data_IF_630471351273
#
_entry.id   IF_630471351273
#
_cell.length_a   1.000
_cell.length_b   1.000
_cell.length_c   1.000
_cell.angle_alpha   90.00
_cell.angle_beta   90.00
_cell.angle_gamma   90.00
#
_symmetry.space_group_name_H-M   'P 1'
#
loop_
_entity.id
_entity.type
_entity.pdbx_description
1 polymer ?
#
# COMPACT_ATOMS: atom_id res chain seq x y z
N UNK A 1 -46.34 7.69 1.49
CA UNK A 1 -45.04 7.54 0.95
C UNK A 1 -43.99 6.37 0.44
N UNK A 2 -44.36 5.84 -0.13
CA UNK A 2 -43.05 4.65 -0.74
C UNK A 2 -41.92 5.41 -0.51
N UNK A 3 -40.89 4.92 0.52
CA UNK A 3 -39.27 5.19 0.18
C UNK A 3 -38.96 4.47 -1.19
N UNK A 4 -38.30 5.26 -1.83
CA UNK A 4 -37.87 4.84 -3.50
C UNK A 4 -37.08 4.06 -3.24
N UNK A 5 -36.77 3.09 -4.23
CA UNK A 5 -35.57 1.89 -4.40
C UNK A 5 -34.46 2.06 -4.49
N UNK A 6 -34.25 3.86 -4.63
CA UNK A 6 -32.84 4.38 -5.00
C UNK A 6 -32.80 5.32 -3.60
N UNK A 7 -33.58 5.28 -2.27
CA UNK A 7 -32.71 5.90 -1.29
C UNK A 7 -32.29 4.87 -0.13
N UNK A 8 -31.47 3.62 -0.89
CA UNK A 8 -30.70 2.70 -0.38
C UNK A 8 -29.24 2.81 -0.80
N UNK A 9 -28.64 3.96 0.09
CA UNK A 9 -27.33 4.27 -0.38
C UNK A 9 -26.34 3.23 0.89
N UNK A 10 -25.82 2.20 -0.25
CA UNK A 10 -24.67 1.67 0.56
C UNK A 10 -24.25 1.76 1.40
N UNK A 11 -23.78 1.23 2.89
CA UNK A 11 -22.39 2.10 3.77
C UNK A 11 -21.10 1.67 2.65
N UNK A 12 -20.14 2.92 2.65
CA UNK A 12 -19.33 2.71 2.21
C UNK A 12 -18.38 1.26 2.95
N UNK A 13 -17.83 0.06 2.78
CA UNK A 13 -16.83 -0.88 3.09
C UNK A 13 -15.75 -0.47 3.92
N UNK A 14 -15.72 -1.17 4.70
CA UNK A 14 -13.55 -0.95 4.84
C UNK A 14 -12.70 -1.15 4.24
N UNK A 15 -12.91 -1.89 3.25
CA UNK A 15 -11.96 -1.90 1.95
C UNK A 15 -11.85 -0.48 1.37
N UNK A 16 -13.30 0.03 0.97
CA UNK A 16 -12.93 0.97 0.41
C UNK A 16 -12.20 2.14 1.13
N UNK A 17 -12.73 2.32 2.35
CA UNK A 17 -12.01 3.39 3.47
C UNK A 17 -10.77 3.18 3.61
N UNK A 18 -10.15 2.33 3.38
CA UNK A 18 -8.38 1.86 3.46
C UNK A 18 -8.11 2.62 2.18
N UNK A 19 -8.50 2.08 0.90
CA UNK A 19 -7.97 2.28 -0.34
C UNK A 19 -8.04 4.33 -0.71
N UNK A 20 -9.25 4.67 0.20
CA UNK A 20 -9.16 6.25 0.23
C UNK A 20 -7.96 6.53 0.98
N UNK A 21 -7.91 6.12 2.57
CA UNK A 21 -7.06 7.00 3.34
C UNK A 21 -5.65 5.92 2.20
N UNK A 22 -5.18 4.96 2.22
CA UNK A 22 -3.56 4.77 2.00
C UNK A 22 -3.69 5.48 0.48
N UNK A 23 -4.38 5.84 -0.12
CA UNK A 23 -4.59 6.97 -1.87
C UNK A 23 -3.54 8.13 -0.89
N UNK A 24 -4.93 8.67 0.07
CA UNK A 24 -3.90 10.01 0.61
C UNK A 24 -2.73 9.88 0.74
N UNK A 25 -2.72 9.13 1.61
CA UNK A 25 -0.97 8.72 2.31
C UNK A 25 -0.22 8.51 1.16
N UNK A 26 -0.57 8.12 0.29
CA UNK A 26 0.71 7.89 -1.26
C UNK A 26 0.86 8.89 -1.63
N UNK A 27 -0.09 9.96 -1.67
CA UNK A 27 0.62 11.79 -2.35
C UNK A 27 1.14 12.31 -1.59
N UNK A 28 1.32 12.00 -0.01
CA UNK A 28 2.36 12.47 0.49
C UNK A 28 3.47 11.38 1.06
N UNK A 29 3.15 10.41 0.74
CA UNK A 29 4.93 9.23 1.50
C UNK A 29 5.74 8.61 0.19
N UNK A 30 4.92 8.99 -1.34
CA UNK A 30 5.39 8.56 -2.73
C UNK A 30 6.21 10.10 -3.11
N UNK A 31 5.34 11.05 -2.61
CA UNK A 31 6.24 12.34 -3.04
C UNK A 31 7.05 12.75 -2.20
N UNK A 32 7.65 12.08 -1.03
CA UNK A 32 8.42 12.60 -0.21
C UNK A 32 9.67 11.22 -0.49
N UNK A 33 8.92 10.24 -0.63
CA UNK A 33 10.30 9.18 -1.41
C UNK A 33 10.96 9.44 -2.53
N UNK A 34 10.43 10.00 -3.29
CA UNK A 34 10.71 10.77 -4.48
C UNK A 34 11.85 11.80 -4.43
N UNK A 35 11.19 12.67 -3.60
CA UNK A 35 12.20 13.45 -3.29
C UNK A 35 13.60 13.44 -2.37
N UNK A 36 13.25 12.85 -1.65
CA UNK A 36 14.70 11.99 -0.72
C UNK A 36 15.38 11.08 -2.08
N UNK A 37 15.14 10.56 -2.45
CA UNK A 37 15.94 8.99 -3.41
C UNK A 37 16.41 10.35 -5.03
N UNK A 38 15.53 11.05 -5.51
CA UNK A 38 15.77 11.59 -6.68
C UNK A 38 16.50 12.79 -6.62
N UNK A 39 15.93 13.58 -5.92
CA UNK A 39 16.52 15.22 -5.82
C UNK A 39 17.77 15.59 -4.61
N UNK A 40 17.39 14.72 -3.52
CA UNK A 40 18.29 14.88 -2.42
C UNK A 40 19.53 13.70 -2.48
N UNK A 41 19.27 12.76 -2.52
CA UNK A 41 20.53 11.68 -2.99
C UNK A 41 21.15 11.63 -4.22
N UNK A 42 22.41 12.55 -4.27
CA UNK A 42 22.78 13.21 -5.20
C UNK A 42 23.26 11.82 -6.64
N UNK A 43 22.71 11.23 -7.19
CA UNK A 43 22.78 10.27 -8.62
C UNK A 43 21.65 9.01 -7.68
N UNK A 44 21.74 9.13 -6.63
CA UNK A 44 20.77 8.15 -5.77
C UNK A 44 21.18 7.52 -4.96
N UNK A 45 20.49 6.55 -4.79
CA UNK A 45 21.29 5.60 -4.02
C UNK A 45 21.67 4.39 -4.34
N UNK A 46 22.47 4.15 -4.71
CA UNK A 46 23.07 3.14 -5.93
C UNK A 46 24.01 2.02 -5.63
N UNK A 47 24.43 2.15 -4.10
CA UNK A 47 25.59 1.17 -3.49
C UNK A 47 24.36 1.07 -1.98
N UNK A 48 24.93 -0.17 -2.07
CA UNK A 48 24.67 -0.94 -0.33
C UNK A 48 25.01 -0.12 0.78
N UNK A 49 25.95 0.30 0.67
CA UNK A 49 26.27 1.29 1.93
C UNK A 49 25.84 2.55 1.93
N UNK A 50 25.05 3.37 1.15
CA UNK A 50 24.45 4.44 0.69
C UNK A 50 22.67 4.06 1.28
N UNK A 51 22.29 2.62 1.25
CA UNK A 51 21.10 2.24 1.47
C UNK A 51 20.85 2.34 3.21
N UNK A 52 22.28 1.47 3.55
CA UNK A 52 22.27 1.38 4.83
C UNK A 52 22.20 2.89 5.66
N UNK A 53 23.08 3.91 5.40
CA UNK A 53 23.33 4.75 5.61
C UNK A 53 21.99 5.69 5.73
N UNK A 54 21.22 5.80 4.72
CA UNK A 54 19.71 6.32 4.39
C UNK A 54 18.94 5.74 5.63
N UNK A 55 18.57 3.79 5.73
CA UNK A 55 17.84 3.00 6.48
C UNK A 55 18.48 3.69 8.47
N UNK A 56 19.38 3.88 7.99
CA UNK A 56 19.93 4.08 9.85
C UNK A 56 19.29 5.43 10.46
N UNK A 57 18.86 6.37 9.44
CA UNK A 57 18.43 7.32 9.66
C UNK A 57 16.97 7.01 10.45
N UNK A 58 15.96 7.19 11.40
CA UNK A 58 14.52 6.44 12.07
C UNK A 58 13.74 7.03 11.36
N UNK A 59 13.63 8.43 11.00
CA UNK A 59 12.52 9.21 10.51
C UNK A 59 12.24 8.23 9.00
N UNK A 60 13.23 8.14 8.48
CA UNK A 60 13.54 7.50 6.92
C UNK A 60 13.36 6.23 7.09
N UNK A 61 13.49 5.43 8.12
CA UNK A 61 12.92 4.46 8.41
C UNK A 61 11.43 3.92 8.46
N UNK A 62 10.70 5.02 9.71
CA UNK A 62 9.46 4.76 9.62
C UNK A 62 8.89 5.32 8.69
N UNK A 63 8.81 6.24 7.98
CA UNK A 63 8.63 6.79 6.44
C UNK A 63 8.60 5.91 5.14
N UNK A 64 9.68 4.80 5.18
CA UNK A 64 10.12 3.51 4.39
C UNK A 64 8.77 2.42 4.68
N UNK A 65 8.59 2.63 5.72
CA UNK A 65 7.69 1.18 6.33
C UNK A 65 6.50 1.83 6.18
N UNK A 66 6.07 2.85 6.49
CA UNK A 66 5.12 3.39 6.21
C UNK A 66 4.26 3.58 5.02
N UNK A 67 5.01 3.58 3.79
CA UNK A 67 5.17 3.87 2.45
C UNK A 67 5.21 2.17 2.15
N UNK A 68 5.83 1.39 2.44
CA UNK A 68 5.56 -0.33 1.83
C UNK A 68 4.22 -0.72 2.56
N UNK A 69 3.40 -0.29 3.49
CA UNK A 69 2.25 -0.61 4.08
C UNK A 69 1.58 0.22 3.15
N UNK A 70 1.20 1.66 3.13
CA UNK A 70 0.47 1.92 2.13
C UNK A 70 0.47 1.74 0.76
N UNK A 71 1.38 1.69 0.15
CA UNK A 71 1.61 1.11 -1.65
C UNK A 71 0.73 -0.24 -1.58
N UNK A 72 1.45 -0.89 -0.73
CA UNK A 72 0.79 -2.39 -0.85
C UNK A 72 -0.93 -2.58 -0.93
N UNK A 73 -1.08 -1.78 0.42
CA UNK A 73 -2.52 -2.05 0.78
C UNK A 73 -2.99 -1.75 -0.71
N UNK A 74 -2.94 -0.04 -0.89
CA UNK A 74 -3.32 0.85 -1.88
C UNK A 74 -3.52 -0.03 -2.74
N UNK A 75 -2.16 -0.75 -3.97
CA UNK A 75 -2.46 -1.43 -4.53
C UNK A 75 -3.15 -2.61 -4.98
N UNK A 76 -3.19 -3.23 -3.97
CA UNK A 76 -3.97 -4.58 -3.82
C UNK A 76 -5.20 -4.11 -3.73
N UNK A 77 -6.07 -3.19 -2.64
CA UNK A 77 -7.64 -2.63 -2.57
C UNK A 77 -7.45 -2.54 -4.48
N UNK A 78 -6.80 -1.80 -5.11
CA UNK A 78 -7.16 -1.25 -6.03
C UNK A 78 -7.52 -2.24 -7.62
N UNK A 79 -6.69 -3.22 -7.05
CA UNK A 79 -6.71 -4.69 -8.00
C UNK A 79 -7.65 -5.49 -7.86
N UNK A 80 -7.93 -5.77 -6.23
CA UNK A 80 -9.58 -6.28 -6.34
C UNK A 80 -10.75 -5.51 -6.74
N UNK A 81 -10.72 -4.22 -6.78
CA UNK A 81 -11.73 -3.02 -7.20
C UNK A 81 -12.19 -3.22 -8.96
N UNK A 82 -10.62 -3.44 -9.53
CA UNK A 82 -10.73 -3.57 -11.04
C UNK A 82 -11.72 -4.75 -10.90
N UNK A 83 -11.43 -6.19 -10.29
CA UNK A 83 -11.56 -7.74 -10.96
C UNK A 83 -13.05 -7.57 -10.50
N UNK A 84 -13.64 -6.91 -9.11
CA UNK A 84 -15.02 -7.08 -9.02
C UNK A 84 -15.97 -6.65 -9.67
N UNK A 85 -15.36 -5.32 -11.05
CA UNK A 85 -15.92 -4.94 -11.93
C UNK A 85 -16.34 -5.75 -13.17
N UNK A 86 -16.30 -6.72 -13.21
CA UNK A 86 -16.16 -7.47 -14.17
C UNK A 86 -17.47 -8.77 -13.63
N UNK A 87 -18.08 -8.38 -12.62
CA UNK A 87 -19.11 -9.13 -12.27
C UNK A 87 -19.26 -10.49 -12.09
N UNK A 88 -18.08 -11.12 -11.04
CA UNK A 88 -17.17 -12.52 -10.84
C UNK A 88 -18.66 -12.83 -9.72
N UNK A 89 -18.36 -14.68 -9.69
CA UNK A 89 -19.02 -15.03 -8.61
C UNK A 89 -18.73 -14.71 -7.36
N UNK A 90 -19.58 -14.92 -6.49
CA UNK A 90 -19.14 -14.53 -4.85
C UNK A 90 -17.78 -15.31 -4.60
N UNK A 91 -18.16 -17.31 -4.72
CA UNK A 91 -16.64 -17.97 -4.61
C UNK A 91 -14.90 -17.26 -4.88
N UNK A 92 -15.25 -16.95 -6.38
CA UNK A 92 -14.16 -16.53 -6.71
C UNK A 92 -13.96 -15.05 -6.54
N UNK A 93 -14.67 -14.17 -5.77
CA UNK A 93 -14.56 -12.91 -5.14
C UNK A 93 -14.03 -13.41 -3.64
N UNK A 94 -14.00 -13.93 -3.11
CA UNK A 94 -13.95 -14.47 -2.01
C UNK A 94 -12.51 -14.76 -1.51
N UNK A 95 -12.03 -16.03 -2.91
CA UNK A 95 -11.04 -16.16 -3.59
C UNK A 95 -9.85 -15.53 -3.59
N UNK A 96 -10.42 -14.82 -4.40
CA UNK A 96 -9.49 -13.33 -4.87
C UNK A 96 -9.03 -12.44 -3.90
N UNK A 97 -9.78 -12.08 -3.17
CA UNK A 97 -10.05 -11.03 -1.91
C UNK A 97 -8.91 -12.06 -0.76
N UNK A 98 -8.92 -13.19 -0.72
CA UNK A 98 -7.92 -14.13 0.37
C UNK A 98 -6.85 -14.51 -0.13
N UNK A 99 -6.53 -14.11 -1.73
CA UNK A 99 -5.20 -14.08 -2.34
C UNK A 99 -4.02 -12.79 -2.21
N UNK A 100 -4.74 -11.98 -2.56
CA UNK A 100 -4.75 -10.69 -2.44
C UNK A 100 -4.20 -10.22 -0.79
N UNK A 101 -4.83 -10.55 -0.05
CA UNK A 101 -4.79 -10.27 1.44
C UNK A 101 -3.44 -11.23 1.55
N UNK A 102 -3.06 -12.29 1.02
CA UNK A 102 -2.06 -13.00 1.72
C UNK A 102 -0.69 -12.59 0.79
N UNK A 103 -0.73 -11.91 -0.53
CA UNK A 103 0.18 -11.43 -1.07
C UNK A 103 0.51 -10.51 -0.17
N UNK A 104 -0.04 -8.96 -0.12
CA UNK A 104 -0.16 -8.08 0.95
C UNK A 104 0.54 -8.69 2.04
N UNK A 105 0.17 -9.29 3.00
CA UNK A 105 0.78 -9.79 3.99
C UNK A 105 2.14 -10.34 4.14
N UNK A 106 2.65 -11.52 2.79
CA UNK A 106 4.29 -11.48 2.35
C UNK A 106 5.05 -10.71 1.99
N UNK A 107 4.30 -10.06 1.08
CA UNK A 107 5.13 -8.71 0.77
C UNK A 107 5.59 -7.60 1.73
N UNK A 108 4.92 -6.87 2.62
CA UNK A 108 5.21 -6.58 3.94
C UNK A 108 5.70 -7.05 4.47
N UNK A 109 5.64 -8.43 4.98
CA UNK A 109 6.54 -9.18 6.41
C UNK A 109 7.92 -9.58 5.48
N UNK A 110 8.05 -10.02 4.30
CA UNK A 110 9.64 -9.75 3.47
C UNK A 110 10.01 -8.37 3.34
N UNK A 111 9.58 -7.27 3.22
CA UNK A 111 10.04 -6.14 3.42
C UNK A 111 10.63 -5.53 4.24
N UNK A 112 10.05 -5.67 5.63
CA UNK A 112 9.95 -5.37 7.09
C UNK A 112 11.31 -6.90 7.48
N UNK A 113 11.35 -8.10 6.98
CA UNK A 113 12.66 -8.96 6.97
C UNK A 113 13.97 -8.02 6.51
N UNK A 114 14.03 -7.94 5.08
CA UNK A 114 14.84 -7.43 4.47
C UNK A 114 15.14 -5.93 5.09
N UNK A 115 14.59 -5.02 5.11
CA UNK A 115 14.87 -3.81 6.18
C UNK A 115 15.96 -4.14 7.33
N UNK A 116 15.33 -5.16 8.48
CA UNK A 116 16.23 -5.61 9.14
C UNK A 116 17.47 -6.26 9.13
N UNK A 117 17.27 -7.15 8.07
CA UNK A 117 18.95 -7.56 7.84
C UNK A 117 19.41 -6.59 7.53
N UNK A 118 18.99 -5.50 6.46
CA UNK A 118 20.06 -4.43 6.15
C UNK A 118 20.87 -3.83 6.87
N UNK A 119 19.93 -3.48 7.95
CA UNK A 119 20.55 -2.28 9.06
C UNK A 119 21.27 -3.25 10.75
N UNK A 120 20.93 -4.45 10.58
CA UNK A 120 21.82 -5.26 11.05
C UNK A 120 23.03 -5.46 10.86
#
# INVERSE_FOLDING_TARGET
MSANAFDQESKPTVAWLWQVVTGIGLVLLLGLHMVANHFIAKGGLRDYAAVVAYLRNPIILVLEVLFLVCVTTHALLGVRAIFLDFGLSDRVEQRLSGVLKWIGVLTIGYGLVVMWFVIR
#
